data_IF_588664578695
#
_entry.id   IF_588664578695
#
_cell.length_a   1.000
_cell.length_b   1.000
_cell.length_c   1.000
_cell.angle_alpha   90.00
_cell.angle_beta   90.00
_cell.angle_gamma   90.00
#
_symmetry.space_group_name_H-M   'P 1'
#
loop_
_entity.id
_entity.type
_entity.pdbx_description
1 polymer ?
#
# COMPACT_ATOMS: atom_id res chain seq x y z
N UNK A 1 11.81 0.60 -26.61
CA UNK A 1 13.32 1.29 -27.33
C UNK A 1 13.26 1.30 -28.72
N UNK A 2 13.12 2.84 -29.27
CA UNK A 2 13.11 3.10 -30.42
C UNK A 2 14.25 3.40 -31.05
N UNK A 3 15.51 3.37 -30.73
CA UNK A 3 16.84 3.81 -31.18
C UNK A 3 18.06 2.64 -30.43
N UNK A 4 18.93 2.69 -30.94
CA UNK A 4 20.08 2.34 -29.52
C UNK A 4 21.82 2.77 -30.51
N UNK A 5 22.16 3.46 -30.43
CA UNK A 5 23.43 3.57 -31.07
C UNK A 5 25.04 3.44 -30.32
N UNK A 6 25.89 3.28 -31.01
CA UNK A 6 27.50 3.17 -30.31
C UNK A 6 27.99 4.71 -31.44
N UNK A 7 27.73 5.66 -30.63
CA UNK A 7 28.30 7.02 -31.11
C UNK A 7 29.77 7.34 -30.94
N UNK A 8 30.75 6.87 -29.91
CA UNK A 8 31.90 6.75 -29.63
C UNK A 8 32.35 5.76 -28.80
N UNK A 9 33.73 5.58 -28.94
CA UNK A 9 34.65 4.80 -28.39
C UNK A 9 35.86 4.21 -29.28
N UNK A 10 37.11 3.78 -29.05
CA UNK A 10 38.14 3.20 -29.14
C UNK A 10 38.02 1.64 -29.14
N UNK A 11 37.65 0.77 -30.46
CA UNK A 11 37.91 -0.44 -30.40
C UNK A 11 39.10 -0.57 -31.36
N UNK A 12 39.76 -1.70 -30.60
CA UNK A 12 41.11 -1.73 -31.18
C UNK A 12 41.06 -3.37 -31.63
N UNK A 13 41.34 -3.58 -32.84
CA UNK A 13 40.88 -4.69 -33.35
C UNK A 13 42.64 -5.15 -33.61
N UNK A 14 42.97 -6.77 -33.30
CA UNK A 14 44.39 -7.20 -33.91
C UNK A 14 43.77 -8.96 -34.31
N UNK A 15 44.10 -9.54 -35.20
CA UNK A 15 44.23 -10.76 -35.89
C UNK A 15 45.80 -11.31 -35.35
N UNK A 16 45.33 -12.29 -34.75
CA UNK A 16 46.93 -13.22 -34.18
C UNK A 16 46.50 -14.51 -35.25
N UNK A 17 47.88 -15.03 -34.84
CA UNK A 17 48.18 -16.87 -35.56
C UNK A 17 47.67 -17.03 -37.21
N UNK A 18 47.95 -15.89 -38.24
CA UNK A 18 47.82 -16.00 -39.47
C UNK A 18 49.53 -16.02 -39.75
N UNK A 19 50.38 -16.54 -38.49
CA UNK A 19 51.87 -16.79 -38.91
C UNK A 19 52.39 -15.38 -40.10
N UNK A 20 52.91 -15.54 -41.17
CA UNK A 20 53.63 -14.77 -42.13
C UNK A 20 52.99 -13.33 -42.44
N UNK A 21 51.34 -13.86 -42.40
CA UNK A 21 50.37 -12.57 -42.92
C UNK A 21 50.18 -11.81 -41.83
N UNK A 22 49.98 -12.19 -40.52
CA UNK A 22 49.51 -11.37 -39.23
C UNK A 22 49.91 -10.13 -39.72
N UNK A 23 50.65 -8.82 -39.72
CA UNK A 23 51.45 -8.08 -39.54
C UNK A 23 50.53 -7.46 -40.76
N UNK A 24 51.06 -8.12 -41.93
CA UNK A 24 50.47 -7.48 -43.55
C UNK A 24 48.91 -7.58 -43.55
N UNK A 25 47.98 -8.15 -42.97
CA UNK A 25 46.57 -8.38 -42.58
C UNK A 25 46.24 -6.92 -41.61
N UNK A 26 46.66 -7.29 -40.81
CA UNK A 26 46.11 -6.05 -39.84
C UNK A 26 46.99 -4.75 -40.38
N UNK A 27 47.84 -4.53 -41.27
CA UNK A 27 48.03 -3.39 -41.50
C UNK A 27 47.08 -2.80 -42.59
N UNK A 28 46.90 -4.07 -43.87
CA UNK A 28 45.89 -3.98 -44.89
C UNK A 28 44.58 -3.65 -44.58
N UNK A 29 43.93 -4.49 -43.54
CA UNK A 29 42.77 -4.92 -43.87
C UNK A 29 42.13 -4.10 -42.01
N UNK A 30 43.01 -3.05 -41.56
CA UNK A 30 42.98 -2.36 -40.76
C UNK A 30 40.97 -1.77 -40.02
N UNK A 31 41.27 -0.86 -41.21
CA UNK A 31 39.59 -0.13 -41.18
C UNK A 31 38.68 -1.18 -41.53
N UNK A 32 38.79 -2.18 -42.59
CA UNK A 32 37.92 -3.18 -43.14
C UNK A 32 37.54 -4.03 -41.89
N UNK A 33 38.16 -4.66 -40.90
CA UNK A 33 37.86 -5.39 -39.79
C UNK A 33 37.76 -4.35 -39.17
N UNK A 34 38.22 -3.02 -38.48
CA UNK A 34 37.32 -2.05 -37.37
C UNK A 34 36.10 -1.69 -38.07
N UNK A 35 35.60 -1.71 -38.95
CA UNK A 35 34.22 -1.17 -39.58
C UNK A 35 33.44 -2.51 -39.00
N UNK A 36 33.54 -3.58 -39.58
CA UNK A 36 32.75 -4.80 -38.79
C UNK A 36 32.72 -5.05 -37.50
N UNK A 37 34.03 -4.91 -36.90
CA UNK A 37 33.86 -5.36 -35.16
C UNK A 37 33.29 -3.78 -34.68
N UNK A 38 33.18 -2.46 -35.18
CA UNK A 38 32.02 -2.10 -34.45
C UNK A 38 30.70 -2.20 -35.08
N UNK A 39 30.38 -2.72 -35.97
CA UNK A 39 28.77 -2.93 -36.52
C UNK A 39 28.73 -4.42 -36.09
N UNK A 40 29.23 -5.33 -35.34
CA UNK A 40 29.15 -6.09 -34.68
C UNK A 40 28.74 -6.24 -33.18
N UNK A 41 29.85 -5.09 -32.30
CA UNK A 41 29.77 -4.87 -31.60
C UNK A 41 28.34 -4.28 -30.99
N UNK A 42 28.16 -2.96 -32.05
CA UNK A 42 26.97 -2.62 -31.95
C UNK A 42 25.63 -3.13 -31.75
N UNK A 43 25.41 -3.98 -32.83
CA UNK A 43 24.21 -4.95 -33.08
C UNK A 43 24.35 -5.86 -31.63
N UNK A 44 25.15 -6.50 -31.22
CA UNK A 44 25.21 -7.63 -29.92
C UNK A 44 25.27 -6.81 -28.81
N UNK A 45 25.61 -5.65 -28.52
CA UNK A 45 24.88 -4.68 -27.45
C UNK A 45 23.85 -3.96 -27.33
N UNK A 46 23.16 -3.68 -28.18
CA UNK A 46 22.01 -3.18 -28.52
C UNK A 46 20.77 -4.24 -27.86
N UNK A 47 21.27 -5.29 -28.78
CA UNK A 47 20.32 -7.01 -28.95
C UNK A 47 19.92 -7.45 -27.25
N UNK A 48 21.79 -7.36 -26.52
CA UNK A 48 21.37 -7.66 -25.28
C UNK A 48 20.25 -7.01 -24.26
N UNK A 49 21.13 -5.29 -24.64
CA UNK A 49 19.98 -4.30 -23.96
C UNK A 49 18.75 -4.68 -24.32
N UNK A 50 18.13 -4.42 -25.29
CA UNK A 50 16.73 -4.66 -25.71
C UNK A 50 16.20 -5.65 -25.40
N UNK A 51 16.54 -7.37 -24.98
CA UNK A 51 16.84 -7.99 -24.61
C UNK A 51 16.72 -8.25 -23.00
N UNK A 52 17.58 -7.40 -22.18
CA UNK A 52 17.32 -7.18 -20.88
C UNK A 52 16.40 -6.67 -20.70
N UNK A 53 15.99 -5.21 -21.45
CA UNK A 53 14.60 -4.67 -21.10
C UNK A 53 13.45 -5.06 -20.98
N UNK A 54 13.31 -5.94 -22.39
CA UNK A 54 11.99 -6.91 -22.30
C UNK A 54 11.89 -7.98 -21.36
N UNK A 55 12.83 -8.63 -21.39
CA UNK A 55 13.02 -9.95 -20.51
C UNK A 55 12.91 -9.63 -19.01
N UNK A 56 13.84 -8.43 -18.31
CA UNK A 56 13.94 -8.00 -16.95
C UNK A 56 13.16 -6.74 -16.50
N UNK A 57 13.05 -6.12 -17.06
CA UNK A 57 12.90 -5.10 -16.55
C UNK A 57 10.78 -4.55 -16.67
N UNK A 58 10.88 -5.27 -17.90
CA UNK A 58 9.30 -5.41 -18.25
C UNK A 58 8.57 -6.41 -17.62
N UNK A 59 9.06 -7.59 -17.34
CA UNK A 59 8.58 -8.41 -16.53
C UNK A 59 8.46 -8.12 -14.99
N UNK A 60 9.19 -7.23 -14.35
CA UNK A 60 9.19 -6.91 -13.20
C UNK A 60 8.00 -5.67 -12.92
N UNK A 61 7.94 -4.67 -14.38
CA UNK A 61 6.53 -3.78 -13.97
C UNK A 61 4.89 -4.07 -14.49
N UNK A 62 5.36 -6.02 -15.41
CA UNK A 62 3.87 -5.97 -15.51
C UNK A 62 3.39 -7.19 -14.29
N UNK A 63 4.46 -7.44 -12.99
CA UNK A 63 3.90 -7.98 -11.95
C UNK A 63 3.59 -6.73 -11.07
N UNK A 64 3.39 -5.59 -11.35
CA UNK A 64 2.63 -4.12 -10.23
C UNK A 64 1.05 -4.56 -10.66
N UNK A 65 0.16 -4.80 -9.16
CA UNK A 65 -1.02 -4.90 -9.14
C UNK A 65 -1.41 -4.39 -9.60
N UNK A 66 -2.65 -4.56 -10.62
CA UNK A 66 -4.16 -3.30 -10.89
C UNK A 66 -4.75 -3.29 -10.21
N UNK A 67 -4.64 -4.45 -9.14
CA UNK A 67 -5.70 -3.77 -7.89
C UNK A 67 -5.08 -4.36 -6.77
N UNK A 68 -5.04 -3.37 -5.60
CA UNK A 68 -4.66 -3.39 -4.08
C UNK A 68 -5.58 -3.77 -3.40
N UNK A 69 -5.91 -4.63 -2.47
CA UNK A 69 -6.55 -5.18 -1.82
C UNK A 69 -6.19 -4.23 -0.05
N UNK A 70 -7.68 -3.64 0.45
CA UNK A 70 -7.34 -2.75 1.84
C UNK A 70 -6.72 -3.34 2.84
N UNK A 71 -7.04 -4.16 3.06
CA UNK A 71 -6.80 -5.09 4.26
C UNK A 71 -5.00 -5.83 3.79
N UNK A 72 -4.73 -6.39 2.69
CA UNK A 72 -3.49 -6.54 2.46
C UNK A 72 -2.48 -5.24 2.83
N UNK A 73 -3.06 -4.05 2.32
CA UNK A 73 -2.18 -2.68 3.06
C UNK A 73 -2.39 -2.64 4.78
N UNK A 74 -3.49 -3.19 5.28
CA UNK A 74 -3.24 -2.49 6.64
C UNK A 74 -2.57 -3.45 7.15
N UNK A 75 -2.37 -5.27 6.49
CA UNK A 75 -1.49 -5.86 7.23
C UNK A 75 -0.04 -5.71 6.69
N UNK A 76 0.01 -5.38 5.81
CA UNK A 76 1.39 -4.73 5.25
C UNK A 76 1.98 -3.87 6.34
N UNK A 77 0.74 -2.79 6.94
CA UNK A 77 1.05 -1.48 7.45
C UNK A 77 1.66 -2.17 8.92
N UNK A 78 0.63 -2.69 9.22
CA UNK A 78 0.59 -3.47 10.86
C UNK A 78 0.79 -4.89 11.12
N UNK A 79 0.83 -5.59 10.16
CA UNK A 79 1.67 -6.96 10.25
C UNK A 79 2.86 -7.18 11.07
N UNK A 80 3.10 -8.36 11.64
CA UNK A 80 4.49 -8.65 12.23
C UNK A 80 5.42 -8.37 10.93
N UNK A 81 6.39 -7.95 11.42
CA UNK A 81 8.19 -7.95 10.85
C UNK A 81 8.67 -8.89 10.53
N UNK A 82 8.73 -9.60 9.37
CA UNK A 82 9.70 -10.98 9.54
C UNK A 82 10.89 -10.43 9.71
N UNK A 83 11.58 -11.65 10.68
CA UNK A 83 12.88 -11.21 10.64
C UNK A 83 13.75 -11.61 9.29
N UNK A 84 14.11 -10.61 9.10
CA UNK A 84 15.02 -9.79 7.79
C UNK A 84 16.27 -9.17 8.39
N UNK A 85 17.13 -9.98 8.32
CA UNK A 85 18.57 -9.58 8.96
C UNK A 85 19.03 -8.29 8.29
N UNK A 86 19.03 -8.14 7.45
CA UNK A 86 19.86 -7.78 6.60
C UNK A 86 19.79 -6.13 6.36
N UNK A 87 18.97 -5.22 6.85
CA UNK A 87 18.44 -4.20 7.06
C UNK A 87 19.05 -3.32 8.51
N UNK A 88 19.25 -4.22 9.34
CA UNK A 88 19.91 -3.56 10.60
C UNK A 88 21.54 -3.36 10.59
N UNK A 89 21.94 -3.17 9.65
CA UNK A 89 23.20 -2.58 9.48
C UNK A 89 23.73 -0.95 9.43
N UNK A 90 22.37 -0.20 8.68
CA UNK A 90 22.08 1.20 8.28
C UNK A 90 21.15 1.73 9.74
N UNK A 91 21.47 1.42 10.85
CA UNK A 91 21.18 2.54 11.89
C UNK A 91 19.60 2.61 12.37
N UNK A 92 18.88 1.56 11.86
CA UNK A 92 17.52 1.78 12.79
C UNK A 92 17.59 0.64 13.85
N UNK A 93 18.15 1.17 15.08
CA UNK A 93 17.88 0.49 16.86
C UNK A 93 16.46 0.19 16.80
N UNK A 94 15.56 -0.63 16.67
CA UNK A 94 13.66 -0.76 17.58
C UNK A 94 14.18 -1.62 18.47
N UNK A 95 13.60 -1.83 19.78
CA UNK A 95 12.96 -2.92 20.18
C UNK A 95 11.60 -2.66 19.80
N UNK A 96 11.16 -2.83 19.04
CA UNK A 96 9.27 -3.26 19.56
C UNK A 96 8.73 -4.66 19.84
N UNK A 97 8.12 -4.87 20.65
CA UNK A 97 7.30 -6.05 20.88
C UNK A 97 6.22 -6.18 20.43
N UNK A 98 6.58 -7.03 19.34
CA UNK A 98 5.80 -7.69 17.81
C UNK A 98 5.06 -8.53 18.55
N UNK A 99 4.41 -8.37 19.78
CA UNK A 99 3.02 -9.00 20.57
C UNK A 99 1.81 -7.60 20.35
N UNK A 100 2.11 -6.52 20.68
CA UNK A 100 0.89 -5.67 20.35
C UNK A 100 0.07 -5.67 19.59
N UNK A 101 1.07 -5.18 18.68
CA UNK A 101 0.05 -4.90 17.18
C UNK A 101 -0.49 -6.22 16.37
N UNK A 102 -0.21 -7.33 16.97
CA UNK A 102 -1.32 -8.51 16.64
C UNK A 102 -2.69 -8.69 16.70
N UNK A 103 -2.48 -7.79 18.25
CA UNK A 103 -3.79 -8.21 19.41
C UNK A 103 -4.54 -7.31 18.63
N UNK A 104 -4.30 -5.69 17.97
CA UNK A 104 -4.78 -5.17 16.86
C UNK A 104 -5.80 -5.29 15.97
N UNK A 105 -4.82 -6.27 15.37
CA UNK A 105 -5.27 -6.70 13.80
C UNK A 105 -6.27 -7.72 14.17
N UNK A 106 -6.37 -8.34 15.18
CA UNK A 106 -7.56 -9.21 15.53
C UNK A 106 -9.13 -9.01 16.36
N UNK A 107 -8.78 -7.51 16.73
CA UNK A 107 -9.37 -6.47 17.02
C UNK A 107 -10.30 -5.97 16.11
N UNK A 108 -9.89 -5.56 14.79
CA UNK A 108 -9.93 -4.29 13.92
C UNK A 108 -11.03 -5.57 12.80
N UNK A 109 -11.37 -6.80 12.88
CA UNK A 109 -12.06 -7.72 12.23
C UNK A 109 -11.50 -6.81 10.29
N UNK A 110 -10.44 -7.27 10.04
CA UNK A 110 -10.15 -6.79 8.84
C UNK A 110 -10.51 -7.56 7.78
N UNK A 111 -11.19 -9.10 8.13
CA UNK A 111 -11.66 -10.05 6.79
C UNK A 111 -12.72 -9.10 6.41
N UNK A 112 -13.73 -8.37 6.49
CA UNK A 112 -14.53 -7.62 5.83
C UNK A 112 -14.16 -6.86 4.93
N UNK A 113 -13.04 -5.98 5.19
CA UNK A 113 -12.26 -5.20 4.25
C UNK A 113 -11.26 -5.77 3.51
N UNK A 114 -11.09 -6.87 3.33
CA UNK A 114 -10.45 -7.82 1.89
C UNK A 114 -11.42 -7.50 1.09
N UNK A 115 -12.90 -6.86 0.75
CA UNK A 115 -13.70 -6.58 -0.36
C UNK A 115 -13.53 -5.21 -1.08
N UNK A 116 -12.83 -4.35 0.02
CA UNK A 116 -12.32 -2.92 -0.77
C UNK A 116 -11.38 -3.31 -1.25
N UNK A 117 -10.89 -3.16 -2.47
CA UNK A 117 -9.80 -3.11 -3.47
C UNK A 117 -9.80 -1.30 -4.07
N UNK A 118 -8.11 -1.12 -4.45
CA UNK A 118 -7.78 0.21 -4.96
C UNK A 118 -7.35 -0.25 -6.44
N UNK A 119 -8.10 0.28 -7.91
CA UNK A 119 -7.48 0.19 -8.60
C UNK A 119 -6.14 0.87 -9.18
N UNK A 120 -5.26 0.19 -9.62
CA UNK A 120 -4.15 0.84 -9.76
C UNK A 120 -3.57 0.98 -11.43
N UNK A 121 -4.94 0.59 -12.09
CA UNK A 121 -4.98 0.75 -13.45
C UNK A 121 -3.99 1.80 -13.89
N UNK A 122 -3.16 1.63 -15.07
CA UNK A 122 -2.28 2.73 -15.99
C UNK A 122 -3.14 3.76 -16.49
N UNK A 123 -3.28 5.36 -16.32
CA UNK A 123 -3.65 5.93 -16.85
C UNK A 123 -2.73 6.62 -18.30
N UNK A 124 -1.94 7.12 -17.73
CA UNK A 124 -0.96 7.41 -18.47
C UNK A 124 0.55 8.17 -17.65
N UNK A 125 1.46 8.28 -18.93
CA UNK A 125 2.66 8.80 -18.11
C UNK A 125 3.27 9.74 -18.83
N UNK A 126 4.14 10.14 -18.16
CA UNK A 126 4.69 11.79 -18.74
C UNK A 126 6.37 11.82 -18.04
N UNK A 127 7.29 12.13 -19.09
CA UNK A 127 8.42 12.32 -18.98
C UNK A 127 9.17 13.47 -18.81
N UNK A 128 9.83 14.36 -17.94
CA UNK A 128 10.42 15.52 -17.89
C UNK A 128 11.92 15.43 -18.29
N UNK A 129 12.77 16.42 -17.93
CA UNK A 129 13.76 16.75 -18.22
C UNK A 129 14.71 16.31 -17.17
N UNK A 130 14.32 15.89 -16.13
CA UNK A 130 14.51 15.03 -14.76
C UNK A 130 13.65 14.19 -13.95
N UNK A 131 11.95 14.04 -14.30
CA UNK A 131 11.46 13.47 -13.80
C UNK A 131 10.93 12.02 -14.78
N UNK A 132 10.38 11.04 -14.38
CA UNK A 132 9.40 10.12 -14.84
C UNK A 132 7.66 10.54 -14.20
N UNK A 133 6.81 10.21 -14.60
CA UNK A 133 5.52 10.42 -13.44
C UNK A 133 4.56 9.38 -14.32
N UNK A 134 4.17 8.53 -13.79
CA UNK A 134 3.16 7.11 -14.02
C UNK A 134 1.83 7.95 -13.37
N UNK A 135 0.67 7.99 -13.69
CA UNK A 135 -0.79 8.77 -13.32
C UNK A 135 -1.43 7.30 -13.26
N UNK A 136 -1.67 6.77 -12.15
CA UNK A 136 -2.85 5.30 -12.17
C UNK A 136 -4.43 5.96 -11.28
N UNK A 137 -5.16 4.92 -11.67
CA UNK A 137 -6.61 5.70 -11.16
C UNK A 137 -7.06 5.63 -9.68
N UNK A 138 -6.48 5.18 -8.91
CA UNK A 138 -6.38 4.96 -7.87
C UNK A 138 -8.25 4.97 -7.31
N UNK A 139 -9.16 4.27 -7.83
CA UNK A 139 -10.54 4.27 -7.70
C UNK A 139 -10.69 3.50 -6.65
N UNK A 140 -11.44 3.49 -5.83
CA UNK A 140 -12.02 2.74 -4.30
C UNK A 140 -12.97 1.70 -5.12
N UNK A 141 -13.00 0.05 -4.86
CA UNK A 141 -14.07 -0.93 -5.68
C UNK A 141 -14.05 -1.71 -4.48
N UNK A 142 -15.48 -2.51 -4.67
CA UNK A 142 -16.16 -3.27 -3.93
C UNK A 142 -16.38 -4.81 -4.03
N UNK A 143 -15.97 -5.65 -3.97
CA UNK A 143 -16.23 -7.08 -4.59
C UNK A 143 -17.40 -7.78 -4.21
N UNK A 144 -18.03 -8.35 -4.86
CA UNK A 144 -19.19 -8.85 -5.05
C UNK A 144 -19.41 -9.93 -3.41
N UNK A 145 -18.03 -10.77 -3.76
CA UNK A 145 -17.75 -11.59 -2.83
C UNK A 145 -16.14 -12.07 -2.03
N UNK A 146 -16.08 -12.94 -1.31
CA UNK A 146 -14.68 -13.11 -0.58
C UNK A 146 -13.36 -12.86 -1.31
N UNK A 147 -12.49 -12.54 -1.82
CA UNK A 147 -11.55 -11.39 -2.52
C UNK A 147 -10.76 -12.19 -2.94
N UNK A 148 -9.97 -13.36 -2.33
CA UNK A 148 -9.36 -14.50 -2.55
C UNK A 148 -9.38 -14.97 -4.07
N UNK A 149 -10.42 -15.29 -4.11
CA UNK A 149 -10.99 -16.01 -5.64
C UNK A 149 -10.73 -14.69 -7.06
N UNK A 150 -10.90 -13.57 -6.31
CA UNK A 150 -10.74 -12.29 -7.18
C UNK A 150 -9.60 -11.74 -7.71
N UNK A 151 -8.96 -11.41 -6.91
CA UNK A 151 -7.80 -11.00 -6.53
C UNK A 151 -6.78 -12.20 -7.85
N UNK A 152 -7.42 -13.35 -7.28
CA UNK A 152 -6.52 -14.93 -8.13
C UNK A 152 -6.95 -14.69 -9.58
N UNK A 153 -8.00 -14.24 -9.81
CA UNK A 153 -8.43 -14.28 -11.14
C UNK A 153 -8.66 -13.36 -11.92
N UNK A 154 -7.83 -11.72 -10.92
CA UNK A 154 -7.81 -10.56 -11.97
C UNK A 154 -6.32 -10.52 -12.11
N UNK A 155 -4.99 -11.12 -11.23
CA UNK A 155 -3.82 -11.61 -11.48
C UNK A 155 -3.26 -12.00 -12.34
N UNK A 156 -4.69 -13.14 -12.81
CA UNK A 156 -4.19 -14.14 -13.77
C UNK A 156 -4.71 -13.46 -15.34
N UNK A 157 -5.41 -12.91 -15.04
CA UNK A 157 -5.73 -12.12 -16.71
C UNK A 157 -4.82 -11.07 -17.47
N UNK A 158 -4.44 -10.97 -16.48
CA UNK A 158 -3.24 -9.58 -16.77
C UNK A 158 -2.00 -10.76 -16.94
N UNK A 159 -1.76 -11.80 -17.20
CA UNK A 159 -0.68 -13.20 -17.60
C UNK A 159 -1.46 -14.01 -18.84
N UNK A 160 -2.49 -13.79 -19.40
CA UNK A 160 -2.83 -14.67 -20.44
C UNK A 160 -2.72 -13.98 -21.76
N UNK A 161 -2.75 -12.53 -21.63
CA UNK A 161 -2.52 -11.47 -22.68
C UNK A 161 -1.18 -11.84 -23.84
N UNK A 162 -0.01 -12.31 -22.64
CA UNK A 162 1.48 -12.64 -23.03
C UNK A 162 1.90 -14.11 -23.62
N UNK A 163 1.16 -14.82 -24.06
CA UNK A 163 1.93 -16.31 -24.22
C UNK A 163 1.92 -16.59 -25.97
N UNK A 164 1.86 -15.27 -26.29
CA UNK A 164 1.66 -15.80 -28.01
C UNK A 164 2.79 -14.61 -28.45
N UNK A 165 3.98 -14.99 -29.19
CA UNK A 165 4.70 -14.39 -29.66
C UNK A 165 4.55 -14.59 -31.53
N UNK A 166 4.83 -12.82 -31.84
CA UNK A 166 4.73 -13.03 -32.96
C UNK A 166 3.27 -12.35 -33.67
N UNK A 167 3.49 -11.15 -34.22
CA UNK A 167 2.12 -10.26 -35.19
C UNK A 167 1.29 -9.43 -34.35
N UNK A 168 1.90 -8.19 -34.35
CA UNK A 168 0.97 -6.74 -34.27
C UNK A 168 0.18 -6.89 -35.39
N UNK A 169 -1.36 -7.65 -35.32
CA UNK A 169 -2.27 -7.28 -36.15
C UNK A 169 -3.78 -7.42 -34.99
N UNK A 170 -4.66 -6.44 -34.91
CA UNK A 170 -5.62 -5.93 -34.24
C UNK A 170 -6.72 -6.82 -35.25
N UNK A 171 -6.60 -8.28 -35.55
CA UNK A 171 -8.24 -8.72 -35.43
C UNK A 171 -8.72 -9.54 -35.01
N UNK A 172 -9.57 -8.99 -33.74
CA UNK A 172 -10.42 -9.97 -32.87
C UNK A 172 -11.44 -10.71 -34.14
N UNK A 173 -10.77 -12.23 -33.70
CA UNK A 173 -11.83 -13.30 -34.17
C UNK A 173 -12.49 -14.57 -33.07
N UNK A 174 -13.34 -14.56 -32.38
CA UNK A 174 -13.74 -15.17 -32.01
C UNK A 174 -13.51 -15.26 -30.08
N UNK A 175 -14.66 -14.46 -29.30
CA UNK A 175 -14.62 -14.60 -27.98
C UNK A 175 -15.48 -15.00 -27.12
N UNK A 176 -15.80 -16.27 -27.59
CA UNK A 176 -17.04 -16.89 -26.73
C UNK A 176 -16.82 -18.16 -25.99
N UNK A 177 -15.86 -17.72 -25.50
CA UNK A 177 -15.68 -19.37 -23.81
C UNK A 177 -14.80 -19.08 -22.96
N UNK A 178 -14.63 -17.76 -22.57
CA UNK A 178 -13.57 -17.46 -21.06
C UNK A 178 -14.16 -16.18 -20.75
N UNK A 179 -15.32 -15.19 -21.10
CA UNK A 179 -15.68 -13.82 -20.79
C UNK A 179 -16.51 -13.83 -19.60
N UNK A 180 -16.13 -14.02 -18.15
CA UNK A 180 -16.38 -13.38 -17.41
C UNK A 180 -16.41 -11.48 -17.48
N UNK A 181 -17.27 -11.02 -17.75
CA UNK A 181 -17.12 -9.27 -17.90
C UNK A 181 -16.48 -9.22 -16.42
N UNK A 182 -15.56 -8.55 -16.34
CA UNK A 182 -15.07 -7.82 -14.96
C UNK A 182 -16.04 -7.02 -14.15
N UNK A 183 -17.38 -6.70 -14.73
CA UNK A 183 -18.75 -6.22 -14.40
C UNK A 183 -19.21 -6.87 -13.22
N UNK A 184 -19.15 -8.52 -13.86
CA UNK A 184 -19.71 -9.28 -12.96
C UNK A 184 -19.16 -9.81 -11.54
N UNK A 185 -17.94 -8.86 -11.31
CA UNK A 185 -17.54 -9.17 -10.07
C UNK A 185 -17.10 -7.94 -9.08
N UNK A 186 -17.31 -7.02 -9.03
CA UNK A 186 -17.89 -5.95 -8.46
C UNK A 186 -19.42 -5.57 -8.22
N UNK A 187 -19.72 -5.12 -7.01
CA UNK A 187 -20.92 -4.43 -7.02
C UNK A 187 -21.12 -2.83 -7.66
N UNK A 188 -21.83 -2.75 -8.69
CA UNK A 188 -22.42 -2.37 -10.06
C UNK A 188 -23.04 -0.73 -9.49
N UNK A 189 -24.11 -1.02 -7.91
CA UNK A 189 -24.50 -0.15 -7.60
C UNK A 189 -23.25 0.59 -6.62
N UNK A 190 -22.47 0.08 -6.55
CA UNK A 190 -21.31 0.75 -5.58
C UNK A 190 -20.23 1.19 -6.70
N UNK A 191 -20.01 1.04 -8.03
CA UNK A 191 -18.92 1.49 -8.93
C UNK A 191 -19.39 2.60 -9.08
N UNK A 192 -20.43 2.91 -9.53
CA UNK A 192 -20.64 4.07 -10.05
C UNK A 192 -20.70 5.74 -9.01
N UNK A 193 -20.36 5.14 -8.05
CA UNK A 193 -20.25 6.39 -6.80
C UNK A 193 -19.01 6.89 -7.17
N UNK A 194 -18.19 7.76 -8.08
CA UNK A 194 -16.85 8.51 -7.79
C UNK A 194 -17.05 9.65 -7.53
N UNK A 195 -16.50 10.23 -6.70
CA UNK A 195 -16.37 11.65 -6.44
C UNK A 195 -15.23 12.52 -7.48
N UNK A 196 -15.62 13.25 -8.10
CA UNK A 196 -14.54 13.33 -9.57
C UNK A 196 -12.89 13.22 -9.02
N UNK A 197 -12.41 12.78 -9.96
CA UNK A 197 -10.91 12.63 -9.85
C UNK A 197 -10.22 14.00 -10.08
N UNK A 198 -9.42 14.38 -8.76
CA UNK A 198 -8.63 15.69 -9.22
C UNK A 198 -7.76 15.29 -9.75
N UNK A 199 -7.36 15.49 -11.42
CA UNK A 199 -5.89 15.46 -11.80
C UNK A 199 -5.14 16.56 -10.99
N UNK A 200 -4.20 16.21 -10.98
CA UNK A 200 -2.53 17.10 -10.48
C UNK A 200 -2.09 17.71 -11.95
N UNK A 201 -2.63 18.90 -12.08
CA UNK A 201 -2.12 19.83 -13.52
C UNK A 201 -0.81 20.55 -13.20
N UNK A 202 -1.21 20.97 -11.61
CA UNK A 202 0.17 21.94 -11.06
C UNK A 202 0.66 21.83 -9.96
N UNK A 203 1.13 20.53 -9.73
CA UNK A 203 2.25 20.13 -8.80
C UNK A 203 3.51 20.62 -9.35
N UNK A 204 3.97 21.77 -8.32
CA UNK A 204 5.64 21.77 -8.41
C UNK A 204 6.52 21.66 -7.54
N UNK A 205 6.97 20.04 -8.75
CA UNK A 205 7.71 19.52 -8.50
C UNK A 205 8.87 19.36 -7.99
N UNK A 206 9.46 19.41 -6.64
CA UNK A 206 10.85 19.68 -6.06
C UNK A 206 11.05 18.72 -5.27
N UNK A 207 12.22 18.34 -6.27
CA UNK A 207 12.85 17.03 -5.92
C UNK A 207 13.59 16.74 -4.27
N UNK A 208 12.52 15.81 -3.32
CA UNK A 208 13.05 15.39 -2.26
C UNK A 208 13.47 14.28 -2.23
N UNK A 209 13.13 13.19 -2.98
CA UNK A 209 13.51 11.89 -3.13
C UNK A 209 14.16 11.13 -4.86
N UNK A 210 14.88 9.92 -4.47
CA UNK A 210 14.77 9.21 -5.70
C UNK A 210 12.98 9.08 -5.96
N UNK A 211 11.97 8.53 -5.58
CA UNK A 211 10.99 8.57 -5.92
C UNK A 211 9.30 8.73 -5.04
N UNK A 212 8.55 9.69 -5.63
CA UNK A 212 7.76 10.32 -4.60
C UNK A 212 6.03 9.51 -5.52
N UNK A 213 5.53 9.03 -4.42
CA UNK A 213 3.91 8.41 -4.39
C UNK A 213 3.49 9.32 -4.21
N UNK A 214 2.59 10.23 -4.65
CA UNK A 214 1.39 11.00 -4.22
C UNK A 214 0.07 10.65 -4.30
N UNK A 215 -0.83 10.70 -3.38
CA UNK A 215 -2.12 10.38 -3.45
C UNK A 215 -2.97 11.38 -2.75
N UNK A 216 -4.21 11.38 -3.42
CA UNK A 216 -5.05 12.36 -2.76
C UNK A 216 -6.01 12.08 -1.34
N UNK A 217 -6.86 12.80 -0.82
CA UNK A 217 -7.47 12.40 0.13
C UNK A 217 -8.92 11.86 -0.52
N UNK A 218 -9.62 12.53 -1.75
CA UNK A 218 -10.40 11.56 -2.29
C UNK A 218 -10.24 10.45 -2.38
N UNK A 219 -9.16 9.66 -2.41
CA UNK A 219 -9.07 8.09 -2.59
C UNK A 219 -9.56 7.54 -1.15
N UNK A 220 -9.11 8.17 -0.24
CA UNK A 220 -9.50 7.79 1.45
C UNK A 220 -10.58 8.05 1.40
N UNK A 221 -11.50 9.16 1.01
CA UNK A 221 -12.90 9.56 1.28
C UNK A 221 -13.63 8.31 0.18
N UNK A 222 -13.62 8.00 -1.08
CA UNK A 222 -14.01 7.54 -1.68
C UNK A 222 -13.93 5.89 -1.19
N UNK A 223 -13.00 5.00 -0.64
CA UNK A 223 -12.58 3.90 -0.40
C UNK A 223 -13.57 4.22 1.42
N UNK A 224 -13.57 5.04 2.41
CA UNK A 224 -14.90 5.11 3.34
C UNK A 224 -16.30 5.33 2.75
N UNK A 225 -16.76 5.63 1.90
CA UNK A 225 -17.81 6.05 0.93
C UNK A 225 -18.11 4.66 0.66
N UNK A 226 -17.41 3.72 0.24
CA UNK A 226 -17.87 2.48 -0.27
C UNK A 226 -17.56 1.49 0.58
N UNK A 227 -16.72 1.98 1.62
CA UNK A 227 -17.14 0.93 2.81
C UNK A 227 -18.01 0.84 3.56
N UNK A 228 -18.26 2.71 3.90
CA UNK A 228 -19.94 2.53 4.23
C UNK A 228 -21.20 2.04 4.05
N UNK A 229 -21.05 2.47 2.43
CA UNK A 229 -22.40 1.68 1.95
C UNK A 229 -22.41 0.13 1.33
N UNK A 230 -20.98 -0.35 1.55
CA UNK A 230 -21.29 -1.89 1.56
C UNK A 230 -21.31 -2.38 3.29
N UNK A 231 -21.41 -1.42 4.57
CA UNK A 231 -21.42 -2.22 6.10
C UNK A 231 -20.19 -2.73 6.29
N UNK A 232 -18.97 -2.47 5.49
CA UNK A 232 -17.65 -2.80 5.72
C UNK A 232 -16.95 -2.26 7.00
N UNK A 233 -17.43 -1.03 7.97
CA UNK A 233 -17.35 -0.62 8.67
C UNK A 233 -17.26 -0.82 10.19
N UNK A 234 -18.18 -1.70 10.79
CA UNK A 234 -18.42 -1.97 11.76
C UNK A 234 -17.76 -2.46 12.70
N UNK A 235 -17.13 -2.20 13.82
CA UNK A 235 -16.36 -2.51 14.73
C UNK A 235 -16.97 -3.03 15.76
N UNK A 236 -16.70 -4.12 16.39
CA UNK A 236 -16.82 -4.89 17.59
C UNK A 236 -15.87 -4.95 18.87
N UNK A 237 -16.55 -4.55 20.16
CA UNK A 237 -15.63 -4.30 21.19
C UNK A 237 -15.79 -5.37 22.09
N UNK A 238 -15.12 -6.22 22.87
CA UNK A 238 -15.82 -7.42 23.93
C UNK A 238 -14.52 -7.70 24.38
N UNK A 239 -14.71 -8.78 25.21
CA UNK A 239 -14.12 -9.20 26.06
C UNK A 239 -12.55 -9.20 25.64
N UNK A 240 -12.38 -9.62 24.67
CA UNK A 240 -11.08 -10.25 24.43
C UNK A 240 -10.54 -8.82 23.70
N UNK A 241 -10.91 -7.45 23.53
CA UNK A 241 -10.56 -6.31 23.30
C UNK A 241 -9.38 -5.36 24.24
N UNK A 242 -7.81 -5.89 23.72
CA UNK A 242 -6.92 -4.98 24.66
C UNK A 242 -7.44 -3.28 24.65
N UNK A 243 -7.53 -3.05 26.18
CA UNK A 243 -7.55 -2.10 26.72
C UNK A 243 -9.40 -1.98 26.76
N UNK A 244 -9.96 -2.15 26.24
CA UNK A 244 -11.49 -2.33 26.36
C UNK A 244 -12.60 -3.11 26.70
N UNK A 245 -11.66 -4.65 26.14
CA UNK A 245 -12.55 -5.17 26.86
C UNK A 245 -12.92 -5.06 28.77
N UNK A 246 -12.02 -4.81 29.43
CA UNK A 246 -12.27 -4.78 31.01
C UNK A 246 -12.72 -3.49 31.24
N UNK A 247 -13.00 -2.78 30.22
CA UNK A 247 -13.72 -1.14 30.50
C UNK A 247 -15.27 -1.36 30.50
N UNK A 248 -15.45 -2.29 29.69
CA UNK A 248 -17.18 -2.76 29.13
C UNK A 248 -17.69 -3.67 30.25
N UNK A 249 -16.79 -4.09 31.20
CA UNK A 249 -17.33 -4.99 32.81
C UNK A 249 -18.48 -3.72 33.25
N UNK A 250 -20.02 -4.65 33.78
CA UNK A 250 -20.38 -3.80 35.19
C UNK A 250 -20.06 -3.95 36.35
N UNK A 251 -19.06 -4.63 36.93
CA UNK A 251 -18.57 -4.52 38.28
C UNK A 251 -16.94 -4.69 38.21
N UNK A 252 -16.60 -3.40 38.88
CA UNK A 252 -14.96 -3.10 38.61
C UNK A 252 -14.38 -4.41 39.88
N UNK A 253 -13.44 -4.56 39.34
CA UNK A 253 -12.16 -4.95 40.41
C UNK A 253 -11.38 -3.83 41.35
N UNK A 254 -10.82 -4.25 41.94
CA UNK A 254 -9.72 -3.49 42.98
C UNK A 254 -8.79 -2.95 42.00
N UNK A 255 -8.20 -3.60 40.98
CA UNK A 255 -7.31 -3.10 40.05
C UNK A 255 -7.55 -2.76 38.55
N UNK A 256 -9.03 -2.64 38.71
CA UNK A 256 -9.35 -2.56 37.24
C UNK A 256 -10.64 -1.43 36.84
N UNK A 257 -10.29 -0.57 36.03
CA UNK A 257 -11.43 0.40 35.84
C UNK A 257 -12.21 -0.13 34.85
N UNK A 258 -13.48 -0.20 35.20
CA UNK A 258 -14.85 -0.73 34.32
C UNK A 258 -15.82 0.15 34.04
N UNK A 259 -16.85 -0.06 33.63
CA UNK A 259 -18.26 0.90 32.98
C UNK A 259 -18.60 1.02 34.53
N UNK A 260 -18.85 0.55 35.33
CA UNK A 260 -19.50 0.74 36.85
C UNK A 260 -19.07 1.76 37.26
N UNK A 261 -17.79 1.92 37.30
CA UNK A 261 -16.96 2.98 38.23
C UNK A 261 -17.64 4.59 37.48
N UNK A 262 -17.58 4.37 36.19
CA UNK A 262 -17.76 5.75 35.14
C UNK A 262 -19.86 5.64 34.96
N UNK A 263 -20.15 4.29 35.43
CA UNK A 263 -21.90 4.58 35.38
C UNK A 263 -22.23 3.51 36.06
N UNK A 264 -22.93 3.53 37.38
CA UNK A 264 -22.62 3.31 38.43
C UNK A 264 -24.77 2.43 38.15
N UNK A 265 -25.31 2.58 37.03
CA UNK A 265 -26.60 2.12 36.74
C UNK A 265 -26.64 1.08 35.93
N UNK A 266 -25.16 0.73 35.48
CA UNK A 266 -24.29 -0.58 34.44
C UNK A 266 -24.50 -1.28 35.86
N UNK A 267 -23.83 -0.99 37.08
CA UNK A 267 -23.55 -2.19 37.87
C UNK A 267 -25.12 -2.61 38.73
N UNK A 268 -25.65 -1.64 38.87
CA UNK A 268 -27.15 -2.04 39.57
C UNK A 268 -28.19 -2.75 38.52
N UNK A 269 -28.11 -2.41 37.49
CA UNK A 269 -29.18 -3.36 36.31
C UNK A 269 -28.84 -4.64 35.83
N UNK A 270 -27.30 -4.71 35.87
CA UNK A 270 -26.42 -6.14 35.08
C UNK A 270 -25.42 -6.40 36.07
N UNK A 271 -25.25 -6.65 37.11
CA UNK A 271 -24.71 -6.93 37.90
C UNK A 271 -23.21 -7.79 37.59
N UNK A 272 -22.05 -7.68 37.22
CA UNK A 272 -21.10 -9.32 37.19
C UNK A 272 -21.11 -9.50 35.90
N UNK A 273 -21.76 -8.61 34.91
CA UNK A 273 -21.60 -9.07 33.57
C UNK A 273 -20.49 -8.35 32.60
N UNK A 274 -20.61 -9.18 31.40
CA UNK A 274 -19.34 -8.85 30.31
C UNK A 274 -20.60 -7.94 29.36
N UNK A 275 -20.38 -7.16 28.98
CA UNK A 275 -20.97 -6.15 28.01
C UNK A 275 -20.07 -6.57 26.66
N UNK A 276 -20.91 -6.81 25.38
CA UNK A 276 -20.10 -6.22 23.77
C UNK A 276 -20.13 -4.73 23.42
N UNK A 277 -19.94 -4.22 22.71
CA UNK A 277 -20.14 -3.25 22.42
C UNK A 277 -20.13 -3.14 20.63
N UNK A 278 -20.78 -2.79 19.96
CA UNK A 278 -21.17 -2.27 18.25
C UNK A 278 -21.25 -1.50 18.16
N UNK A 279 -20.00 -0.96 16.99
CA UNK A 279 -19.99 0.57 16.51
C UNK A 279 -20.24 0.42 15.54
N UNK A 280 -21.31 1.33 14.98
CA UNK A 280 -21.64 1.31 13.36
C UNK A 280 -21.85 2.92 12.82
N UNK A 281 -21.24 3.14 12.08
CA UNK A 281 -21.70 4.40 11.14
C UNK A 281 -22.68 4.51 10.68
N UNK A 282 -23.05 5.94 10.84
CA UNK A 282 -24.84 6.37 10.83
C UNK A 282 -24.54 6.99 9.55
N UNK A 283 -23.40 7.67 9.18
CA UNK A 283 -23.02 8.50 7.70
C UNK A 283 -21.98 8.13 7.57
N UNK A 284 -21.10 8.22 5.72
CA UNK A 284 -19.71 7.62 5.74
C UNK A 284 -18.95 8.99 6.17
N UNK A 285 -17.77 8.35 7.12
CA UNK A 285 -16.95 8.80 7.79
C UNK A 285 -16.16 9.91 6.52
N UNK A 286 -15.92 10.99 6.96
CA UNK A 286 -14.64 11.63 5.87
C UNK A 286 -13.80 12.00 6.37
N UNK A 287 -12.17 12.09 5.60
CA UNK A 287 -10.90 12.73 5.81
C UNK A 287 -10.79 13.80 4.71
N UNK A 288 -10.08 14.62 5.94
CA UNK A 288 -9.46 15.78 5.48
C UNK A 288 -8.10 16.28 5.42
N UNK A 289 -7.09 16.29 4.57
CA UNK A 289 -5.57 16.38 4.75
C UNK A 289 -5.40 18.25 5.18
N UNK A 290 -5.23 18.80 5.91
CA UNK A 290 -4.32 19.79 5.84
C UNK A 290 -2.69 20.28 5.89
N UNK A 291 -1.70 21.10 5.79
CA UNK A 291 -0.70 20.61 6.45
C UNK A 291 -0.21 20.26 7.76
N UNK A 292 0.53 19.37 7.70
CA UNK A 292 0.71 18.34 8.83
C UNK A 292 -0.55 18.03 9.89
N UNK A 293 -1.48 17.68 9.57
CA UNK A 293 -2.95 17.50 10.33
C UNK A 293 -3.85 16.92 9.23
N UNK A 294 -4.25 15.78 9.77
CA UNK A 294 -5.20 14.91 9.15
C UNK A 294 -6.23 14.81 9.99
N UNK A 295 -7.80 15.23 9.69
CA UNK A 295 -8.82 15.41 10.86
C UNK A 295 -9.77 14.22 10.05
N UNK A 296 -10.37 13.17 10.84
CA UNK A 296 -11.44 12.12 10.66
C UNK A 296 -12.75 12.62 11.23
N UNK A 297 -13.68 12.94 10.68
CA UNK A 297 -15.11 12.92 11.03
C UNK A 297 -16.10 11.86 10.98
N UNK A 298 -16.61 11.23 12.44
CA UNK A 298 -17.30 9.89 12.51
C UNK A 298 -18.34 10.70 13.12
N UNK A 299 -19.62 10.19 12.50
CA UNK A 299 -20.98 9.62 13.28
C UNK A 299 -21.19 8.53 13.39
N UNK A 300 -21.88 8.12 14.57
CA UNK A 300 -22.22 6.65 14.71
C UNK A 300 -22.91 6.74 15.58
N UNK A 301 -23.47 4.80 15.91
CA UNK A 301 -24.26 4.43 17.32
C UNK A 301 -23.15 3.48 17.64
N UNK A 302 -23.39 3.26 18.61
CA UNK A 302 -22.30 2.16 19.96
C UNK A 302 -23.97 2.00 20.22
N UNK A 303 -23.69 0.26 20.40
CA UNK A 303 -25.00 -0.24 20.66
C UNK A 303 -24.52 -1.85 21.35
N UNK A 304 -24.88 -1.53 22.83
CA UNK A 304 -24.55 -2.61 23.46
C UNK A 304 -25.80 -3.88 24.02
N UNK A 305 -24.52 -4.83 24.04
CA UNK A 305 -25.09 -6.30 24.30
C UNK A 305 -24.63 -6.87 25.11
N UNK A 306 -25.60 -8.12 25.92
CA UNK A 306 -24.91 -8.83 26.80
C UNK A 306 -24.34 -9.76 25.71
N UNK A 307 -22.64 -10.32 26.85
CA UNK A 307 -21.98 -11.11 26.14
C UNK A 307 -22.27 -12.35 26.52
N UNK A 308 -23.18 -12.88 27.10
CA UNK A 308 -23.56 -14.25 27.35
C UNK A 308 -24.65 -14.84 26.27
N UNK A 309 -25.17 -13.75 25.47
CA UNK A 309 -26.26 -13.55 24.85
C UNK A 309 -26.43 -13.88 23.44
N UNK A 310 -25.99 -14.70 22.84
CA UNK A 310 -25.30 -15.16 21.69
C UNK A 310 -26.68 -14.68 20.14
N UNK A 311 -27.71 -13.79 20.81
CA UNK A 311 -28.53 -13.50 19.58
C UNK A 311 -29.03 -11.97 20.18
N UNK A 312 -28.91 -11.69 21.87
CA UNK A 312 -29.07 -10.67 22.40
C UNK A 312 -29.95 -9.36 22.18
N UNK A 313 -30.86 -9.16 22.42
CA UNK A 313 -31.25 -7.32 22.02
C UNK A 313 -30.75 -6.96 22.60
N UNK A 314 -30.50 -5.29 22.16
CA UNK A 314 -29.68 -4.14 22.86
C UNK A 314 -30.26 -3.68 23.95
N UNK A 315 -29.40 -3.36 24.54
CA UNK A 315 -29.70 -3.42 26.40
C UNK A 315 -29.56 -1.97 26.37
N UNK A 316 -28.85 -1.11 25.10
CA UNK A 316 -28.49 0.67 25.22
C UNK A 316 -28.19 1.00 23.70
N UNK A 317 -27.92 2.33 23.44
CA UNK A 317 -27.59 3.07 22.57
C UNK A 317 -27.26 4.00 22.46
N UNK A 318 -25.57 4.59 22.09
CA UNK A 318 -25.47 5.56 22.38
C UNK A 318 -25.34 6.04 20.68
N UNK A 319 -25.87 7.24 20.40
CA UNK A 319 -25.49 7.64 19.33
C UNK A 319 -24.39 9.32 19.10
N UNK A 320 -23.21 8.87 18.75
CA UNK A 320 -22.42 10.14 18.75
C UNK A 320 -21.86 10.88 17.71
N UNK A 321 -20.94 11.85 17.47
CA UNK A 321 -20.46 12.52 17.18
C UNK A 321 -18.94 12.44 16.94
N UNK A 322 -17.30 12.62 16.62
CA UNK A 322 -16.51 12.50 17.00
C UNK A 322 -15.36 13.04 15.61
N UNK A 323 -14.50 14.00 16.14
CA UNK A 323 -14.00 14.86 15.36
C UNK A 323 -12.50 13.87 15.84
N UNK A 324 -11.71 13.31 14.98
CA UNK A 324 -10.42 12.52 15.32
C UNK A 324 -9.49 13.76 14.66
N UNK A 325 -8.12 14.25 15.23
CA UNK A 325 -7.12 14.99 14.20
C UNK A 325 -5.53 14.22 14.79
N UNK A 326 -5.23 13.68 13.90
CA UNK A 326 -3.84 12.70 13.62
C UNK A 326 -3.05 14.09 12.93
N UNK A 327 -2.15 15.13 14.22
CA UNK A 327 -1.19 16.05 13.94
C UNK A 327 -0.11 14.75 13.72
N UNK A 328 0.55 15.12 12.12
CA UNK A 328 2.35 14.55 11.62
C UNK A 328 3.04 15.20 11.49
N UNK A 329 3.87 15.51 12.62
CA UNK A 329 5.22 16.45 12.39
C UNK A 329 6.12 15.71 12.47
N UNK A 330 7.12 16.03 11.79
CA UNK A 330 8.50 15.57 11.04
C UNK A 330 8.94 14.43 11.78
N UNK A 331 9.21 14.17 12.93
CA UNK A 331 10.02 12.82 14.15
C UNK A 331 8.11 12.71 15.04
N UNK A 332 7.29 13.22 15.04
CA UNK A 332 6.19 12.79 15.94
C UNK A 332 5.34 13.19 15.56
N UNK A 333 3.88 12.16 15.83
CA UNK A 333 2.82 12.26 15.51
C UNK A 333 2.04 12.23 16.94
N UNK A 334 0.59 12.92 16.82
CA UNK A 334 0.16 12.59 17.79
C UNK A 334 -1.79 12.88 17.47
N UNK A 335 -2.23 11.73 18.00
CA UNK A 335 -3.77 11.80 17.85
C UNK A 335 -4.59 12.66 19.29
N UNK A 336 -5.20 13.58 18.68
CA UNK A 336 -6.01 14.22 19.55
C UNK A 336 -7.65 13.89 18.97
N UNK A 337 -8.33 13.79 20.37
CA UNK A 337 -9.82 13.92 20.35
C UNK A 337 -10.57 14.80 20.68
N UNK A 338 -10.47 16.04 19.43
CA UNK A 338 -10.79 17.67 20.14
C UNK A 338 -12.30 17.67 20.47
N UNK A 339 -13.09 16.63 19.61
CA UNK A 339 -14.64 16.42 19.83
C UNK A 339 -14.76 14.91 19.67
N UNK A 340 -15.86 14.26 20.71
CA UNK A 340 -16.38 13.73 21.48
C UNK A 340 -17.31 13.82 21.82
N UNK A 341 -19.29 13.77 21.53
CA UNK A 341 -20.04 14.72 21.45
C UNK A 341 -21.35 13.50 21.68
N UNK A 342 -21.71 12.54 22.45
CA UNK A 342 -23.11 12.06 22.77
C UNK A 342 -24.37 12.91 22.65
N UNK A 343 -25.23 12.53 21.68
CA UNK A 343 -26.42 13.00 21.16
C UNK A 343 -27.04 12.76 21.97
N UNK A 344 -28.31 13.98 22.00
CA UNK A 344 -29.39 13.62 23.10
C UNK A 344 -30.29 12.72 22.98
N UNK A 345 -30.51 11.49 21.69
CA UNK A 345 -31.10 10.72 21.33
C UNK A 345 -30.28 9.12 22.45
N UNK A 346 -29.36 9.60 22.91
CA UNK A 346 -29.13 8.08 23.41
C UNK A 346 -29.63 7.45 24.64
N UNK A 347 -30.05 6.11 24.62
CA UNK A 347 -31.01 5.35 25.54
C UNK A 347 -29.70 4.15 25.83
N UNK A 348 -29.78 4.81 27.17
CA UNK A 348 -28.44 4.21 28.16
C UNK A 348 -28.80 4.59 29.75
N UNK A 349 -29.92 2.93 29.67
CA UNK A 349 -30.30 3.15 31.09
C UNK A 349 -31.10 4.57 32.01
N UNK A 350 -31.83 4.94 31.04
CA UNK A 350 -32.46 6.10 31.29
C UNK A 350 -31.49 7.10 31.82
N UNK A 351 -30.31 7.57 31.67
CA UNK A 351 -29.14 8.57 32.07
C UNK A 351 -29.15 9.09 30.78
N UNK A 352 -29.40 10.95 31.22
CA UNK A 352 -29.15 11.51 30.78
C UNK A 352 -27.76 12.10 29.47
N UNK A 353 -28.06 12.62 28.54
CA UNK A 353 -27.00 12.41 27.65
C UNK A 353 -26.01 13.15 27.97
N UNK A 354 -26.15 14.18 28.86
CA UNK A 354 -24.95 15.39 29.30
C UNK A 354 -23.61 14.74 30.85
N UNK A 355 -24.91 14.01 31.05
CA UNK A 355 -24.10 13.06 32.33
C UNK A 355 -23.20 12.09 31.52
N UNK A 356 -24.08 11.14 30.79
CA UNK A 356 -23.19 9.96 30.03
C UNK A 356 -21.87 10.72 29.35
N UNK A 357 -21.59 11.92 28.83
CA UNK A 357 -20.15 12.74 28.60
C UNK A 357 -19.80 12.95 29.50
N UNK A 358 -20.13 13.52 30.46
CA UNK A 358 -18.97 13.89 31.47
C UNK A 358 -18.36 12.44 31.95
N UNK A 359 -19.06 11.41 32.29
CA UNK A 359 -18.41 9.71 32.98
C UNK A 359 -17.49 9.15 31.62
N UNK A 360 -19.12 8.57 31.05
CA UNK A 360 -18.55 7.45 29.75
C UNK A 360 -18.09 8.24 28.85
N UNK A 361 -18.37 9.48 27.97
CA UNK A 361 -17.66 9.88 27.23
C UNK A 361 -16.11 10.42 27.25
N UNK A 362 -15.63 11.23 28.85
CA UNK A 362 -14.38 10.91 28.90
C UNK A 362 -13.43 10.11 28.83
N UNK A 363 -14.29 8.71 29.64
CA UNK A 363 -13.48 7.68 29.97
C UNK A 363 -13.16 7.01 29.05
N UNK A 364 -13.78 7.14 27.51
CA UNK A 364 -13.63 6.51 26.57
C UNK A 364 -12.55 6.99 25.42
N UNK A 365 -12.85 8.92 25.65
CA UNK A 365 -11.95 9.64 24.70
C UNK A 365 -10.42 9.55 25.57
N UNK A 366 -9.95 9.07 27.01
CA UNK A 366 -8.89 8.90 27.42
C UNK A 366 -8.49 7.39 26.96
N UNK A 367 -9.27 6.23 27.06
CA UNK A 367 -9.23 4.94 26.53
C UNK A 367 -8.69 4.97 24.97
N UNK A 368 -9.58 5.85 24.47
CA UNK A 368 -8.82 6.01 22.49
C UNK A 368 -7.46 6.24 22.33
N UNK A 369 -7.28 7.62 23.60
CA UNK A 369 -5.84 8.23 23.31
C UNK A 369 -4.66 7.60 23.76
N UNK A 370 -4.99 6.59 25.06
CA UNK A 370 -4.16 5.67 25.68
C UNK A 370 -3.77 4.67 24.43
N UNK A 371 -4.77 4.01 23.99
CA UNK A 371 -4.94 2.87 23.09
C UNK A 371 -3.98 2.98 21.95
N UNK A 372 -4.20 4.41 21.59
CA UNK A 372 -3.54 4.93 19.93
C UNK A 372 -2.16 5.34 20.59
N UNK A 373 -2.06 5.74 21.71
CA UNK A 373 -0.81 6.02 22.08
C UNK A 373 0.22 4.86 22.24
N UNK A 374 -0.53 3.88 23.08
CA UNK A 374 0.38 2.60 23.88
C UNK A 374 0.71 1.65 22.54
N UNK A 375 -0.84 1.49 21.27
CA UNK A 375 -0.53 0.59 20.27
C UNK A 375 -0.17 1.00 19.02
N UNK A 376 -0.28 1.85 18.78
CA UNK A 376 0.19 2.72 17.68
C UNK A 376 1.84 3.41 17.72
N UNK A 377 2.12 3.78 18.86
CA UNK A 377 3.36 4.34 19.24
C UNK A 377 3.62 5.47 18.79
N UNK A 378 2.39 5.91 18.74
CA UNK A 378 1.96 7.49 18.50
C UNK A 378 3.42 8.63 19.09
N UNK A 379 3.78 8.41 20.45
CA UNK A 379 4.62 8.91 21.25
C UNK A 379 5.86 9.35 21.05
N UNK A 380 6.23 8.48 20.40
CA UNK A 380 7.47 8.21 20.26
C UNK A 380 8.11 8.71 18.85
N UNK A 381 6.79 9.33 18.44
CA UNK A 381 7.17 9.41 16.83
C UNK A 381 6.22 8.09 15.92
N UNK A 382 5.57 8.86 14.73
CA UNK A 382 5.15 7.32 13.81
C UNK A 382 6.68 7.02 13.55
N UNK A 383 7.04 5.74 14.15
CA UNK A 383 7.63 4.25 14.31
C UNK A 383 7.04 3.22 12.92
N UNK A 384 5.62 3.78 12.69
CA UNK A 384 5.27 3.29 11.22
C UNK A 384 6.36 4.08 10.39
N UNK A 385 6.92 5.15 10.38
CA UNK A 385 8.21 5.47 9.50
C UNK A 385 9.23 4.34 9.16
N UNK A 386 9.80 4.24 10.36
CA UNK A 386 10.73 3.45 10.20
C UNK A 386 10.29 2.17 10.20
N UNK A 387 9.04 1.37 10.31
CA UNK A 387 8.26 0.11 9.88
C UNK A 387 8.41 -0.01 8.75
N UNK A 388 7.48 0.93 8.14
CA UNK A 388 7.70 0.81 6.30
C UNK A 388 8.69 0.75 6.16
N UNK A 389 10.05 1.60 6.21
CA UNK A 389 11.45 1.67 5.86
C UNK A 389 11.59 0.17 6.31
N UNK A 390 11.66 -0.56 7.27
CA UNK A 390 11.99 -1.85 6.78
C UNK A 390 11.32 -3.19 6.07
N UNK A 391 10.01 -2.82 6.13
CA UNK A 391 9.29 -3.62 5.31
C UNK A 391 9.46 -3.55 4.02
N UNK A 392 9.86 -1.85 3.76
CA UNK A 392 10.28 -2.01 1.89
C UNK A 392 11.65 -2.00 2.03
N UNK A 393 12.68 -2.11 2.90
CA UNK A 393 13.91 -1.75 2.41
C UNK A 393 14.43 -3.63 1.63
N UNK A 394 13.34 -4.66 1.72
CA UNK A 394 13.67 -5.31 1.17
C UNK A 394 13.33 -4.99 -0.48
N UNK A 395 12.62 -4.31 -1.03
CA UNK A 395 12.61 -3.59 -1.88
C UNK A 395 13.51 -3.08 -2.72
N UNK A 396 14.77 -2.46 -1.88
CA UNK A 396 15.91 -1.61 -1.52
C UNK A 396 15.41 0.06 -1.80
N UNK A 397 14.21 -0.05 -0.95
CA UNK A 397 13.74 1.75 -0.47
C UNK A 397 13.92 1.47 0.92
N UNK A 398 14.69 2.82 1.25
CA UNK A 398 15.12 3.30 2.22
C UNK A 398 14.67 4.90 2.76
N UNK A 399 14.57 5.15 3.92
CA UNK A 399 13.90 6.38 4.83
C UNK A 399 12.69 6.81 3.73
N UNK A 400 11.83 6.77 4.16
CA UNK A 400 10.50 7.18 3.74
C UNK A 400 10.44 8.65 4.20
N UNK A 401 9.79 9.46 3.67
CA UNK A 401 9.09 10.51 5.17
C UNK A 401 7.79 10.37 4.23
N UNK A 402 6.76 11.23 5.00
CA UNK A 402 5.30 11.86 4.96
C UNK A 402 5.02 13.26 4.79
N UNK A 403 5.20 14.07 4.13
CA UNK A 403 4.12 15.13 3.82
C UNK A 403 3.12 14.91 3.88
N UNK A 404 1.56 15.92 4.25
CA UNK A 404 0.48 16.24 4.37
C UNK A 404 0.40 17.46 3.50
N UNK A 405 0.00 17.75 2.63
CA UNK A 405 -0.21 19.21 1.93
C UNK A 405 -1.81 19.60 2.27
N UNK A 406 -1.54 21.48 2.29
CA UNK A 406 -3.00 21.88 2.57
C UNK A 406 -4.11 21.29 1.39
N UNK A 407 -4.08 21.24 0.04
CA UNK A 407 -4.86 20.99 -1.07
C UNK A 407 -5.35 19.49 -1.17
N UNK A 408 -5.14 18.64 0.52
CA UNK A 408 -5.73 17.32 0.61
C UNK A 408 -4.76 16.00 -0.07
N UNK A 409 -3.30 16.68 -0.82
CA UNK A 409 -2.53 15.72 -0.93
C UNK A 409 -1.89 14.87 0.13
N UNK A 410 -1.34 13.83 0.10
CA UNK A 410 -0.01 13.20 0.80
C UNK A 410 1.36 12.85 -0.13
N UNK A 411 1.68 13.39 0.23
CA UNK A 411 3.30 12.41 -0.38
C UNK A 411 3.90 11.72 0.22
N UNK A 412 4.44 10.63 -0.12
CA UNK A 412 5.60 9.89 0.63
C UNK A 412 6.30 9.98 -0.07
N UNK A 413 7.52 10.70 0.21
CA UNK A 413 8.62 10.76 -0.72
C UNK A 413 9.62 9.56 0.06
N UNK A 414 10.58 9.32 -1.29
CA UNK A 414 11.30 8.08 -0.98
C UNK A 414 13.03 8.64 -1.15
N UNK A 415 14.06 8.64 0.04
CA UNK A 415 14.93 9.29 -0.34
C UNK A 415 16.35 8.24 -0.98
N UNK A 416 16.47 7.28 -1.24
CA UNK A 416 17.10 6.34 -1.60
C UNK A 416 16.44 5.40 -2.28
N UNK A 417 16.87 4.86 -3.33
CA UNK A 417 16.26 3.68 -4.54
C UNK A 417 17.53 2.74 -4.71
N UNK A 418 17.31 1.95 -4.10
CA UNK A 418 18.43 0.44 -4.50
C UNK A 418 17.36 -0.14 -5.85
N UNK A 419 17.91 0.72 -6.93
CA UNK A 419 17.39 0.23 -8.33
C UNK A 419 17.26 -1.31 -8.68
N UNK A 420 19.26 -1.77 -8.28
CA UNK A 420 19.38 -3.13 -8.56
C UNK A 420 18.28 -4.32 -7.69
N UNK A 421 18.05 -3.43 -6.28
CA UNK A 421 17.44 -4.78 -5.34
C UNK A 421 16.41 -4.42 -5.94
N UNK A 422 15.32 -3.42 -6.55
CA UNK A 422 13.83 -3.41 -6.42
C UNK A 422 14.06 -4.18 -7.89
N UNK A 423 14.41 -4.14 -8.92
CA UNK A 423 14.66 -4.67 -10.30
C UNK A 423 15.18 -6.30 -10.28
N UNK A 424 15.56 -6.84 -9.18
CA UNK A 424 16.17 -8.19 -8.82
C UNK A 424 17.58 -8.36 -9.73
N UNK A 425 17.88 -7.35 -10.11
CA UNK A 425 19.30 -7.36 -11.01
C UNK A 425 20.41 -7.66 -10.28
N UNK A 426 20.61 -9.07 -10.31
CA UNK A 426 22.03 -9.92 -9.31
C UNK A 426 23.29 -8.69 -10.30
N UNK A 427 24.30 -8.54 -9.89
CA UNK A 427 25.55 -8.36 -9.84
C UNK A 427 26.35 -9.19 -11.12
N UNK A 428 26.65 -10.29 -10.73
CA UNK A 428 27.08 -11.69 -11.00
C UNK A 428 26.86 -11.64 -12.60
N UNK A 429 25.25 -11.22 -13.04
CA UNK A 429 25.02 -11.18 -14.03
C UNK A 429 25.43 -10.29 -15.19
N UNK A 430 25.43 -9.47 -14.66
CA UNK A 430 25.88 -8.01 -15.34
C UNK A 430 27.04 -8.46 -15.86
N UNK A 431 28.26 -9.28 -15.57
CA UNK A 431 29.74 -9.97 -15.44
C UNK A 431 29.89 -11.03 -16.45
N UNK A 432 28.42 -11.67 -15.88
CA UNK A 432 28.48 -12.92 -16.96
C UNK A 432 28.17 -12.96 -18.72
N UNK A 433 26.97 -11.95 -18.73
CA UNK A 433 26.33 -11.64 -20.03
C UNK A 433 26.97 -10.53 -20.61
N UNK A 434 28.36 -9.77 -20.51
CA UNK A 434 29.07 -9.12 -20.92
C UNK A 434 30.22 -9.33 -21.37
N UNK A 435 30.29 -10.79 -20.65
CA UNK A 435 31.40 -11.48 -21.43
C UNK A 435 30.71 -12.11 -22.70
N UNK A 436 31.68 -11.33 -23.82
CA UNK A 436 31.50 -11.57 -25.48
C UNK A 436 32.05 -13.11 -25.61
N UNK A 437 31.74 -13.94 -25.22
CA UNK A 437 32.11 -15.44 -25.16
C UNK A 437 31.43 -15.98 -26.50
N UNK A 438 32.43 -16.14 -27.62
CA UNK A 438 31.73 -16.49 -28.50
C UNK A 438 30.49 -16.46 -29.38
N UNK A 439 30.49 -15.43 -30.24
CA UNK A 439 29.81 -15.22 -31.41
C UNK A 439 30.68 -15.61 -32.86
N UNK A 440 30.92 -15.95 -32.65
CA UNK A 440 32.13 -16.24 -33.86
C UNK A 440 32.08 -17.49 -34.75
N UNK A 441 31.14 -18.59 -34.23
CA UNK A 441 31.08 -19.91 -35.20
C UNK A 441 30.21 -20.48 -36.57
N UNK A 442 29.26 -18.69 -36.71
CA UNK A 442 28.31 -19.23 -37.98
C UNK A 442 29.24 -18.25 -38.76
N UNK A 443 30.44 -17.80 -39.32
CA UNK A 443 30.32 -16.96 -40.64
C UNK A 443 31.26 -18.41 -41.27
N UNK A 444 30.13 -18.89 -42.14
CA UNK A 444 30.99 -20.20 -43.53
C UNK A 444 32.45 -19.52 -43.98
N UNK A 445 33.04 -20.35 -43.35
CA UNK A 445 34.79 -19.76 -43.72
C UNK A 445 34.48 -19.50 -45.55
N UNK A 446 35.47 -18.53 -46.04
CA UNK A 446 35.58 -18.37 -47.31
C UNK A 446 37.37 -18.81 -47.35
N UNK A 447 37.23 -20.01 -47.85
CA UNK A 447 38.63 -20.47 -48.14
C UNK A 447 38.67 -19.59 -49.64
N UNK A 448 40.13 -18.73 -50.03
CA UNK A 448 40.28 -18.83 -51.05
C UNK A 448 42.14 -19.07 -51.00
#
# INVERSE_FOLDING_TARGET
MLSCELVDGIINTKVTDLGLFTDSINLKYKDDILAKARALITTTICNTIFKTIRDRVNRVLHKLPSFLSVSDILLFLFGKLGETEECLKNGFNMTTTTSSLNKLLDFLDLTSLKRLLINLEFLDSSAGVDYFSVGLMGDALVAKNRSEEIINKLNNFSQTSINNDNDLLFTSENPANSILQIDDLFDDNLQNITISNVFINNFEWRREGSMEIIFSQQIANNLLLKAFRANLLSISVGQNSPLFGPLLRTSCDLDNVCLGDSMPEASEIYPNEQLELKILPTEAPTLNFTEDLGTLSLSGIGIFFLARERFGQPIARIPFFTLLELNIGMENASLTIPKLEILESADFFKVPATTLQQGFGDSIRNAIINFATKFLNISSGLDFLNILGQKLCHWGISSPKIKLLNNGFVILSIEELNVYKLFRIDSDDFNNNFSIKNSFNDSKCFCC
#
